data_IF_188028135095
#
_entry.id   IF_188028135095
#
_cell.length_a   1.000
_cell.length_b   1.000
_cell.length_c   1.000
_cell.angle_alpha   90.00
_cell.angle_beta   90.00
_cell.angle_gamma   90.00
#
_symmetry.space_group_name_H-M   'P 1'
#
loop_
_entity.id
_entity.type
_entity.pdbx_description
1 polymer ?
#
# COMPACT_ATOMS: atom_id res chain seq x y z
N UNK A 1 -23.27 -24.84 8.75
CA UNK A 1 -23.12 -23.19 7.95
C UNK A 1 -22.71 -22.70 8.83
N UNK A 2 -21.96 -22.16 8.99
CA UNK A 2 -20.77 -21.11 9.90
C UNK A 2 -20.86 -20.09 9.40
N UNK A 3 -21.92 -19.39 9.91
CA UNK A 3 -22.29 -18.09 9.06
C UNK A 3 -21.35 -17.18 10.46
N UNK A 4 -20.67 -16.79 10.09
CA UNK A 4 -19.57 -15.40 11.15
C UNK A 4 -19.89 -13.97 11.23
N UNK A 5 -20.25 -13.19 12.15
CA UNK A 5 -20.55 -11.94 12.42
C UNK A 5 -19.59 -10.98 11.98
N UNK A 6 -18.74 -10.43 11.07
CA UNK A 6 -17.92 -9.05 11.83
C UNK A 6 -18.12 -7.40 11.56
N UNK A 7 -18.09 -7.03 13.04
CA UNK A 7 -18.03 -5.60 12.79
C UNK A 7 -16.83 -5.20 12.57
N UNK A 8 -17.33 -3.26 11.60
CA UNK A 8 -16.41 -2.72 10.88
C UNK A 8 -16.64 -1.37 11.01
N UNK A 9 -15.50 -0.55 11.08
CA UNK A 9 -16.08 0.57 10.94
C UNK A 9 -15.39 1.33 9.66
N UNK A 10 -16.27 2.07 8.93
CA UNK A 10 -16.00 2.76 7.78
C UNK A 10 -15.09 3.74 7.79
N UNK A 11 -13.94 3.70 6.99
CA UNK A 11 -12.91 4.81 7.36
C UNK A 11 -12.84 5.48 5.98
N UNK A 12 -13.69 5.56 5.12
CA UNK A 12 -14.08 6.71 3.95
C UNK A 12 -14.25 7.68 4.03
N UNK A 13 -14.55 8.14 4.89
CA UNK A 13 -14.96 9.47 5.46
C UNK A 13 -15.31 9.93 6.73
N UNK A 14 -15.13 11.45 7.10
CA UNK A 14 -15.43 11.80 8.73
C UNK A 14 -16.51 11.10 9.83
N UNK A 15 -17.15 10.89 8.83
CA UNK A 15 -18.68 10.17 9.09
C UNK A 15 -18.57 8.86 10.03
N UNK A 16 -17.73 8.56 9.34
CA UNK A 16 -17.27 6.79 10.29
C UNK A 16 -18.73 6.35 10.70
N UNK A 17 -19.11 5.64 9.56
CA UNK A 17 -20.47 4.75 9.73
C UNK A 17 -20.14 3.59 10.47
N UNK A 18 -20.73 2.74 11.50
CA UNK A 18 -20.08 1.59 11.98
C UNK A 18 -20.90 0.52 11.28
N UNK A 19 -20.98 -0.77 10.41
CA UNK A 19 -21.34 -1.64 10.45
C UNK A 19 -21.41 -3.02 11.12
N UNK A 20 -21.62 -3.78 10.42
CA UNK A 20 -21.74 -5.67 10.61
C UNK A 20 -22.07 -6.14 9.13
N UNK A 21 -21.12 -6.98 8.24
CA UNK A 21 -20.84 -8.05 7.50
C UNK A 21 -21.06 -9.59 8.08
N UNK A 22 -21.83 -10.33 7.51
CA UNK A 22 -22.38 -10.99 7.40
C UNK A 22 -21.61 -11.72 6.54
N UNK A 23 -20.71 -13.07 6.61
CA UNK A 23 -20.20 -13.75 5.81
C UNK A 23 -20.79 -15.38 5.95
N UNK A 24 -20.47 -16.09 5.20
CA UNK A 24 -20.78 -17.42 4.89
C UNK A 24 -19.32 -18.55 4.32
N UNK A 25 -18.36 -18.68 4.84
CA UNK A 25 -16.85 -18.65 4.85
C UNK A 25 -16.37 -17.39 4.01
N UNK A 26 -15.70 -16.70 2.78
CA UNK A 26 -15.39 -15.77 2.31
C UNK A 26 -16.38 -15.22 1.46
N UNK A 27 -17.75 -15.62 1.73
CA UNK A 27 -18.67 -14.48 0.97
C UNK A 27 -19.50 -14.13 1.84
N UNK A 28 -19.57 -13.10 1.62
CA UNK A 28 -20.38 -11.46 1.78
C UNK A 28 -22.28 -12.33 2.14
N UNK A 29 -22.71 -12.39 2.70
CA UNK A 29 -24.27 -12.54 2.78
C UNK A 29 -25.26 -11.45 3.02
N UNK A 30 -24.71 -10.52 3.74
CA UNK A 30 -25.66 -9.85 4.28
C UNK A 30 -24.50 -8.59 4.77
N UNK A 31 -25.20 -7.49 4.94
CA UNK A 31 -24.68 -6.01 5.70
C UNK A 31 -25.38 -5.02 5.89
N UNK A 32 -25.01 -4.64 7.69
CA UNK A 32 -26.04 -3.72 8.05
C UNK A 32 -25.24 -2.48 8.44
N UNK A 33 -26.14 -1.45 8.76
CA UNK A 33 -25.43 0.10 9.24
C UNK A 33 -24.57 0.90 8.73
N UNK A 34 -24.48 0.14 7.19
CA UNK A 34 -23.95 1.71 6.28
C UNK A 34 -24.88 2.43 6.14
N UNK A 35 -24.15 3.81 5.72
CA UNK A 35 -24.70 5.37 5.31
C UNK A 35 -24.85 5.21 3.75
N UNK A 36 -23.93 4.58 2.60
CA UNK A 36 -23.94 4.68 1.65
C UNK A 36 -22.71 3.85 1.19
N UNK A 37 -23.04 3.49 -0.04
CA UNK A 37 -22.72 2.17 -1.20
C UNK A 37 -21.15 2.25 -0.87
N UNK A 38 -20.48 3.28 -1.41
CA UNK A 38 -18.98 3.62 -0.54
C UNK A 38 -18.50 2.78 0.81
N UNK A 39 -19.30 3.08 2.05
CA UNK A 39 -18.96 2.22 2.68
C UNK A 39 -19.19 0.86 2.51
N UNK A 40 -20.49 -0.17 2.36
CA UNK A 40 -20.32 -1.25 2.11
C UNK A 40 -19.44 -1.76 1.23
N UNK A 41 -18.99 -0.96 -0.09
CA UNK A 41 -17.95 -2.06 -0.72
C UNK A 41 -17.10 -1.37 -0.20
N UNK A 42 -16.42 -0.44 1.22
CA UNK A 42 -15.11 -0.42 1.39
C UNK A 42 -15.23 -1.74 2.53
N UNK A 43 -15.97 -2.31 3.03
CA UNK A 43 -16.86 -2.77 4.21
C UNK A 43 -16.29 -4.50 3.70
N UNK A 44 -17.10 -4.67 2.44
CA UNK A 44 -17.01 -5.72 1.69
C UNK A 44 -15.99 -6.30 1.10
N UNK A 45 -14.73 -5.68 0.67
CA UNK A 45 -13.64 -5.74 0.71
C UNK A 45 -12.35 -5.89 2.01
N UNK A 46 -12.62 -4.95 2.56
CA UNK A 46 -11.70 -4.72 3.29
C UNK A 46 -12.10 -6.52 4.47
N UNK A 47 -13.32 -6.87 4.65
CA UNK A 47 -13.27 -8.03 5.42
C UNK A 47 -12.87 -9.29 4.73
N UNK A 48 -13.01 -9.75 3.35
CA UNK A 48 -12.51 -10.79 2.21
C UNK A 48 -11.00 -10.45 2.39
N UNK A 49 -10.51 -9.33 1.63
CA UNK A 49 -9.16 -9.59 0.95
C UNK A 49 -8.61 -7.99 1.21
N UNK A 50 -8.07 -7.23 2.53
CA UNK A 50 -7.88 -5.85 2.91
C UNK A 50 -6.50 -5.49 1.66
N UNK A 51 -6.36 -4.43 1.39
CA UNK A 51 -5.51 -3.98 0.51
C UNK A 51 -5.09 -2.61 1.44
N UNK A 52 -3.83 -2.17 1.02
CA UNK A 52 -2.96 -0.79 1.32
C UNK A 52 -1.77 -0.46 0.57
N UNK A 53 -2.05 1.04 0.12
CA UNK A 53 -0.93 1.50 -0.36
C UNK A 53 0.48 0.98 0.55
N UNK A 54 0.91 0.56 -0.18
CA UNK A 54 2.62 0.17 0.50
C UNK A 54 3.70 1.83 0.02
N UNK A 55 4.19 2.26 1.45
CA UNK A 55 5.51 3.00 1.30
C UNK A 55 6.26 2.36 1.92
N UNK A 56 7.65 2.76 1.52
CA UNK A 56 9.22 2.11 2.26
C UNK A 56 10.17 3.29 1.48
N UNK A 57 11.42 2.61 1.35
CA UNK A 57 12.78 3.27 1.30
C UNK A 57 13.22 2.32 0.83
N UNK A 58 14.16 2.67 -0.94
CA UNK A 58 15.06 1.89 -1.12
C UNK A 58 16.70 2.68 -1.29
N UNK A 59 17.75 2.20 -0.97
CA UNK A 59 18.78 2.77 -1.10
C UNK A 59 19.28 3.44 -2.03
N UNK A 60 19.90 4.43 -2.38
CA UNK A 60 20.58 5.15 -3.62
C UNK A 60 21.58 5.40 -3.06
N UNK A 61 22.86 5.25 -4.34
CA UNK A 61 24.40 5.15 -4.44
C UNK A 61 24.31 6.46 -5.03
N UNK A 62 24.94 7.33 -4.48
CA UNK A 62 25.37 8.57 -5.12
C UNK A 62 24.59 9.92 -4.95
N UNK A 63 23.33 9.79 -4.17
CA UNK A 63 22.83 10.72 -4.11
C UNK A 63 22.38 11.71 -3.03
N UNK A 64 22.15 12.87 -2.96
CA UNK A 64 21.83 14.05 -2.06
C UNK A 64 21.06 13.40 -0.44
N UNK A 65 20.39 12.54 -0.63
CA UNK A 65 19.76 11.62 0.48
C UNK A 65 20.58 9.72 0.38
N UNK A 66 20.42 9.17 1.21
CA UNK A 66 20.85 7.58 1.03
C UNK A 66 19.75 6.91 0.87
N UNK A 67 18.61 7.35 1.29
CA UNK A 67 17.05 6.92 0.56
C UNK A 67 16.19 7.37 0.21
N UNK A 68 15.58 6.66 -0.58
CA UNK A 68 14.38 7.04 -1.79
C UNK A 68 13.05 6.54 -1.29
N UNK A 69 12.58 7.31 -1.10
CA UNK A 69 10.82 6.64 -0.71
C UNK A 69 10.14 6.71 -1.99
N UNK A 70 9.52 5.34 -1.65
CA UNK A 70 8.90 4.57 -3.21
C UNK A 70 7.41 4.20 -2.25
N UNK A 71 6.61 4.42 -3.67
CA UNK A 71 5.41 4.13 -3.37
C UNK A 71 4.73 3.20 -4.19
N UNK A 72 3.93 2.12 -3.58
CA UNK A 72 3.55 1.51 -4.66
C UNK A 72 2.38 2.21 -5.35
N UNK A 73 2.17 1.82 -6.76
CA UNK A 73 1.21 2.55 -7.62
C UNK A 73 -0.64 2.05 -7.62
N UNK A 74 -0.73 1.00 -7.20
CA UNK A 74 -2.10 0.39 -6.83
C UNK A 74 -1.70 -0.21 -5.31
N UNK A 75 -2.98 -0.54 -4.71
CA UNK A 75 -3.20 -1.15 -3.61
C UNK A 75 -2.54 -2.67 -3.65
N UNK A 76 -1.94 -3.07 -2.60
CA UNK A 76 -1.67 -4.06 -2.27
C UNK A 76 -2.17 -5.08 -1.35
N UNK A 77 -2.31 -6.49 -1.69
CA UNK A 77 -3.30 -7.34 -0.14
C UNK A 77 -2.29 -7.28 1.09
N UNK A 78 -2.96 -7.41 1.89
CA UNK A 78 -2.41 -7.24 3.37
C UNK A 78 -1.14 -8.41 3.69
N UNK A 79 -1.55 -9.54 3.53
CA UNK A 79 -0.42 -10.42 2.99
C UNK A 79 0.74 -10.80 2.12
N UNK A 80 0.69 -9.92 1.22
CA UNK A 80 1.78 -9.61 0.01
C UNK A 80 2.67 -8.49 0.73
N UNK A 81 2.18 -7.70 1.45
CA UNK A 81 2.79 -5.89 2.01
C UNK A 81 4.15 -6.59 2.37
N UNK A 82 4.65 -7.12 3.24
CA UNK A 82 5.65 -7.48 3.87
C UNK A 82 6.86 -8.65 2.77
N UNK A 83 5.78 -9.08 2.00
CA UNK A 83 6.89 -9.69 0.94
C UNK A 83 7.56 -8.59 0.06
N UNK A 84 6.71 -7.51 -0.19
CA UNK A 84 7.61 -6.58 -1.37
C UNK A 84 8.23 -5.03 -0.33
N UNK A 85 8.19 -5.04 0.75
CA UNK A 85 8.96 -3.99 1.56
C UNK A 85 10.15 -5.52 2.05
N UNK A 86 10.51 -6.25 1.79
CA UNK A 86 12.14 -7.55 1.65
C UNK A 86 12.19 -7.48 0.38
N UNK A 87 11.20 -7.34 -0.72
CA UNK A 87 11.85 -7.49 -2.11
C UNK A 87 12.87 -5.86 -2.24
N UNK A 88 11.88 -4.86 -1.76
CA UNK A 88 12.44 -3.94 -1.63
C UNK A 88 13.77 -3.54 -1.35
N UNK A 89 13.87 -3.77 -0.04
CA UNK A 89 15.03 -3.40 1.02
C UNK A 89 16.61 -4.19 0.55
N UNK A 90 16.11 -5.41 -0.31
CA UNK A 90 17.50 -5.88 -1.53
C UNK A 90 18.12 -5.09 -2.79
N UNK A 91 16.76 -4.19 -2.92
CA UNK A 91 17.06 -3.04 -4.24
C UNK A 91 18.19 -1.63 -3.78
N UNK A 92 19.30 -1.15 -4.78
CA UNK A 92 19.54 -0.03 -4.51
C UNK A 92 20.03 0.89 -6.24
N UNK A 93 19.46 1.95 -5.97
CA UNK A 93 19.45 2.77 -7.02
C UNK A 93 20.61 3.75 -6.95
N UNK A 94 20.78 4.34 -8.37
CA UNK A 94 21.79 5.09 -8.38
C UNK A 94 21.06 6.53 -8.78
N UNK A 95 21.56 7.49 -8.43
CA UNK A 95 21.23 9.19 -8.46
C UNK A 95 22.04 9.69 -9.70
N UNK A 96 20.94 10.58 -10.75
CA UNK A 96 19.62 11.14 -10.42
C UNK A 96 19.04 10.10 -10.53
N UNK A 97 17.84 10.51 -9.74
CA UNK A 97 16.41 10.18 -9.92
C UNK A 97 15.40 10.40 -9.94
N UNK A 98 14.44 10.34 -10.99
CA UNK A 98 13.34 11.57 -11.00
C UNK A 98 11.82 10.88 -10.41
N UNK A 99 11.06 11.74 -10.01
CA UNK A 99 9.38 11.60 -9.24
C UNK A 99 8.78 10.88 -10.35
N UNK A 100 8.36 9.70 -9.57
CA UNK A 100 7.77 8.84 -10.51
C UNK A 100 8.23 7.32 -11.34
N UNK A 101 9.98 7.98 -11.40
CA UNK A 101 10.51 6.43 -11.70
C UNK A 101 10.30 4.84 -11.13
N UNK A 102 9.81 4.24 -11.92
CA UNK A 102 9.41 2.45 -11.41
C UNK A 102 10.64 2.39 -10.94
N UNK A 103 11.25 1.75 -10.05
CA UNK A 103 12.20 1.05 -8.99
C UNK A 103 11.90 -0.24 -9.38
N UNK A 104 10.60 -0.84 -9.03
CA UNK A 104 10.14 -2.40 -9.63
C UNK A 104 8.53 -2.18 -10.61
N UNK A 105 8.92 -2.96 -11.31
CA UNK A 105 7.47 -2.95 -11.92
C UNK A 105 7.52 -4.87 -11.64
N UNK A 106 5.68 -4.73 -11.53
CA UNK A 106 5.19 -6.05 -11.21
C UNK A 106 5.54 -6.52 -10.25
N UNK A 107 5.54 -5.85 -9.07
CA UNK A 107 6.39 -6.57 -7.51
C UNK A 107 5.82 -8.00 -7.20
N UNK A 108 6.23 -9.10 -7.34
CA UNK A 108 5.94 -10.55 -7.29
C UNK A 108 4.67 -10.77 -7.71
N UNK A 109 4.62 -10.19 -8.72
CA UNK A 109 3.74 -10.79 -9.96
C UNK A 109 2.24 -10.36 -9.45
N UNK A 110 1.99 -9.14 -8.64
CA UNK A 110 0.66 -8.69 -8.24
C UNK A 110 -0.03 -7.99 -9.58
N UNK A 111 0.89 -7.15 -10.15
CA UNK A 111 0.32 -6.14 -11.29
C UNK A 111 0.82 -4.96 -10.45
N UNK A 112 1.58 -4.67 -10.01
CA UNK A 112 1.64 -3.07 -8.67
C UNK A 112 3.18 -3.30 -8.95
N UNK A 113 3.31 -1.57 -9.88
CA UNK A 113 4.78 -1.05 -9.53
C UNK A 113 5.01 -0.16 -8.94
N UNK A 114 5.92 -0.33 -7.99
CA UNK A 114 6.60 0.60 -7.20
C UNK A 114 7.64 1.81 -7.54
N UNK A 115 7.44 3.35 -7.57
CA UNK A 115 7.78 4.62 -8.17
C UNK A 115 8.61 5.22 -7.01
N UNK A 116 9.08 5.93 -7.54
CA UNK A 116 9.66 6.85 -7.05
C UNK A 116 8.61 8.12 -6.26
N UNK A 117 8.49 8.33 -5.07
CA UNK A 117 7.72 9.36 -4.92
C UNK A 117 8.12 10.42 -4.55
N UNK A 118 9.59 11.12 -4.85
CA UNK A 118 10.54 12.32 -5.24
C UNK A 118 11.34 12.12 -6.30
N UNK A 119 11.98 12.89 -6.70
CA UNK A 119 13.35 13.25 -6.94
C UNK A 119 14.74 13.20 -6.07
N UNK A 120 15.75 12.12 -6.88
CA UNK A 120 16.91 12.74 -5.85
C UNK A 120 18.08 12.91 -6.79
N UNK A 121 18.67 14.29 -6.40
CA UNK A 121 20.10 14.90 -7.28
C UNK A 121 20.99 14.18 -6.63
N UNK A 122 22.36 13.73 -7.87
CA UNK A 122 23.36 13.39 -7.08
C UNK A 122 24.63 14.18 -6.58
N UNK A 123 24.41 13.96 -5.38
CA UNK A 123 25.52 14.28 -3.98
C UNK A 123 26.61 15.52 -4.73
N UNK A 124 26.52 16.61 -4.53
CA UNK A 124 27.81 17.65 -4.46
C UNK A 124 28.67 17.39 -3.16
N UNK A 125 29.74 17.52 -3.56
CA UNK A 125 30.81 17.46 -2.47
C UNK A 125 30.27 18.15 -1.15
N UNK A 126 30.03 18.17 -0.22
CA UNK A 126 29.73 18.68 0.97
C UNK A 126 28.31 18.57 1.37
N UNK A 127 27.59 17.59 0.60
CA UNK A 127 26.55 17.48 1.37
C UNK A 127 25.93 15.39 1.50
N UNK A 128 27.10 15.51 2.63
CA UNK A 128 26.79 14.33 3.16
C UNK A 128 26.36 14.04 4.76
N UNK A 129 24.79 14.01 5.07
CA UNK A 129 24.77 14.47 6.56
C UNK A 129 25.02 13.26 7.09
N UNK A 130 24.89 13.12 7.97
CA UNK A 130 25.75 12.66 9.15
C UNK A 130 25.20 10.48 9.42
#
# INVERSE_FOLDING_TARGET
MTSRVQPIQCIGCPVGCGGEVVLDGDRVVEMRGFTCEKGEAYAAEEVVAPKRMVTTTVRVHGGALHFLPVVSDGPVPKEAIFDCVRLLRGIEVTAPIETGRVIVADALGLGVDFKAARAIAVASDGLRPA
#
